data_IF_909200562483
#
_entry.id   IF_909200562483
#
_cell.length_a   1.000
_cell.length_b   1.000
_cell.length_c   1.000
_cell.angle_alpha   90.00
_cell.angle_beta   90.00
_cell.angle_gamma   90.00
#
_symmetry.space_group_name_H-M   'P 1'
#
loop_
_entity.id
_entity.type
_entity.pdbx_description
1 polymer ?
#
# COMPACT_ATOMS: atom_id res chain seq x y z
N UNK A 1 -2.72 5.86 -22.85
CA UNK A 1 -2.41 6.06 -21.00
C UNK A 1 -1.43 6.61 -20.40
N UNK A 2 -0.88 7.64 -20.05
CA UNK A 2 0.62 8.32 -19.32
C UNK A 2 1.03 7.21 -18.44
N UNK A 3 2.25 6.84 -18.22
CA UNK A 3 2.58 6.41 -17.04
C UNK A 3 2.74 7.06 -15.37
N UNK A 4 1.97 6.78 -14.55
CA UNK A 4 1.96 7.53 -13.74
C UNK A 4 3.52 7.21 -12.63
N UNK A 5 4.14 6.27 -12.83
CA UNK A 5 5.04 5.72 -12.30
C UNK A 5 6.02 4.80 -13.57
N UNK A 6 7.56 5.18 -13.60
CA UNK A 6 8.58 4.31 -14.31
C UNK A 6 9.38 3.94 -13.57
N UNK A 7 9.99 2.92 -13.46
CA UNK A 7 11.22 2.59 -12.54
C UNK A 7 12.13 2.04 -13.14
N UNK A 8 12.97 1.85 -13.37
CA UNK A 8 14.29 1.30 -14.34
C UNK A 8 15.59 1.08 -13.84
N UNK A 9 15.72 -0.31 -13.47
CA UNK A 9 17.09 -1.19 -13.32
C UNK A 9 17.18 -0.66 -11.67
N UNK A 10 16.27 -0.42 -10.71
CA UNK A 10 16.25 -0.23 -9.41
C UNK A 10 17.14 -1.34 -8.18
N UNK A 11 18.03 -0.81 -7.99
CA UNK A 11 18.39 -1.65 -6.96
C UNK A 11 18.36 -1.34 -5.22
N UNK A 12 18.29 -1.91 -3.99
CA UNK A 12 18.19 -1.41 -2.68
C UNK A 12 18.80 -2.72 -2.21
N UNK A 13 19.66 -1.60 -1.27
CA UNK A 13 20.90 -3.06 -0.46
C UNK A 13 21.06 -2.35 0.77
N UNK A 14 20.93 -2.88 1.73
CA UNK A 14 21.18 -2.91 3.57
C UNK A 14 22.88 -3.33 3.58
N UNK A 15 23.61 -2.20 3.58
CA UNK A 15 24.90 -2.66 3.82
C UNK A 15 25.59 -3.28 2.54
N UNK A 16 25.98 -4.65 2.70
CA UNK A 16 26.14 -5.58 1.64
C UNK A 16 25.43 -6.82 1.47
N UNK A 17 24.13 -6.37 1.70
CA UNK A 17 23.13 -7.01 1.35
C UNK A 17 21.92 -6.91 0.54
N UNK A 18 22.00 -6.98 -0.95
CA UNK A 18 21.40 -6.90 -2.33
C UNK A 18 19.97 -7.12 -1.82
N UNK A 19 19.00 -6.30 -1.51
CA UNK A 19 17.16 -6.54 -1.80
C UNK A 19 16.52 -6.99 -3.06
N UNK A 20 16.83 -5.16 -3.49
CA UNK A 20 16.22 -5.63 -5.12
C UNK A 20 17.24 -5.15 -5.61
N UNK A 21 17.27 -6.20 -7.22
CA UNK A 21 18.34 -5.97 -8.10
C UNK A 21 17.64 -5.43 -8.99
N UNK A 22 17.86 -4.86 -10.07
CA UNK A 22 17.51 -4.41 -11.67
C UNK A 22 16.26 -4.52 -11.88
N UNK A 23 15.32 -4.16 -10.60
CA UNK A 23 13.96 -4.07 -10.83
C UNK A 23 13.60 -2.99 -11.86
N UNK A 24 12.58 -3.22 -12.92
CA UNK A 24 12.17 -2.63 -13.84
C UNK A 24 10.83 -2.83 -14.40
N UNK A 25 9.50 -1.71 -14.22
CA UNK A 25 8.52 -1.78 -14.24
C UNK A 25 7.91 -0.46 -14.36
N UNK A 26 6.45 -0.32 -15.13
CA UNK A 26 5.87 0.89 -15.44
C UNK A 26 4.12 0.80 -14.53
N UNK A 27 3.55 1.87 -13.88
CA UNK A 27 2.56 1.86 -13.38
C UNK A 27 2.14 3.28 -14.36
N UNK A 28 0.96 2.59 -15.42
CA UNK A 28 -0.11 3.55 -15.52
C UNK A 28 -1.10 4.65 -14.13
N UNK A 29 -1.67 5.96 -15.39
CA UNK A 29 -2.12 6.35 -14.58
C UNK A 29 -3.66 5.98 -13.88
N UNK A 30 -4.05 6.14 -12.78
CA UNK A 30 -5.36 5.32 -12.24
C UNK A 30 -5.30 4.12 -12.07
N UNK A 31 -4.14 3.46 -12.49
CA UNK A 31 -3.98 1.96 -12.39
C UNK A 31 -4.06 1.01 -11.11
N UNK A 32 -4.10 0.35 -11.25
CA UNK A 32 -3.85 -0.84 -9.10
C UNK A 32 -3.24 -1.85 -9.76
N UNK A 33 -2.18 -1.79 -8.95
CA UNK A 33 -0.80 -2.60 -9.05
C UNK A 33 -0.62 -3.05 -7.45
N UNK A 34 -0.93 -4.65 -7.59
CA UNK A 34 -0.35 -5.38 -5.97
C UNK A 34 1.68 -5.47 -6.24
N UNK A 35 1.83 -5.55 -5.43
CA UNK A 35 3.01 -6.18 -5.15
C UNK A 35 2.87 -7.52 -3.74
N UNK A 36 3.24 -8.56 -4.62
CA UNK A 36 3.05 -9.95 -3.79
C UNK A 36 5.09 -10.50 -3.50
N UNK A 37 4.88 -11.18 -2.71
CA UNK A 37 6.22 -12.10 -2.72
C UNK A 37 6.31 -12.63 -1.23
N UNK A 38 7.36 -13.58 -0.73
CA UNK A 38 7.28 -14.24 0.36
C UNK A 38 8.13 -12.68 1.70
N UNK A 39 7.89 -12.96 2.60
CA UNK A 39 8.63 -11.99 3.79
C UNK A 39 10.19 -11.93 3.19
N UNK A 40 10.56 -10.76 3.57
CA UNK A 40 11.62 -10.72 3.67
C UNK A 40 12.33 -10.18 2.12
N UNK A 41 11.40 -10.13 0.95
CA UNK A 41 11.33 -10.18 -0.37
C UNK A 41 11.85 -8.96 -1.21
N UNK A 42 11.42 -7.41 0.15
CA UNK A 42 12.12 -6.27 -0.40
C UNK A 42 10.62 -5.90 -0.34
N UNK A 43 9.47 -5.80 -0.27
CA UNK A 43 8.19 -5.31 -0.75
C UNK A 43 8.17 -3.70 -0.52
N UNK A 44 8.32 -3.92 1.25
CA UNK A 44 8.28 -2.33 2.41
C UNK A 44 9.67 -1.61 1.82
N UNK A 45 10.75 -2.55 1.02
CA UNK A 45 11.94 -1.78 1.28
C UNK A 45 11.62 -0.89 -0.54
N UNK A 46 10.81 -1.62 -1.47
CA UNK A 46 10.56 -0.71 -2.61
C UNK A 46 9.64 0.07 -2.30
N UNK A 47 8.58 -0.10 -1.24
CA UNK A 47 7.96 1.37 -0.98
C UNK A 47 8.69 2.48 -0.68
N UNK A 48 9.42 2.35 0.46
CA UNK A 48 10.74 3.24 0.80
C UNK A 48 11.10 3.70 0.23
N UNK A 49 12.28 3.25 -0.81
CA UNK A 49 12.38 3.63 -2.05
C UNK A 49 11.79 4.60 -2.94
N UNK A 50 10.45 3.38 -3.37
CA UNK A 50 9.66 4.88 -4.43
C UNK A 50 8.71 6.19 -3.95
N UNK A 51 9.58 6.12 -2.56
CA UNK A 51 8.77 7.39 -1.57
C UNK A 51 10.23 8.04 -1.29
N UNK A 52 11.65 7.69 -1.57
CA UNK A 52 12.46 8.40 -1.22
C UNK A 52 13.08 8.27 0.40
N UNK A 53 12.87 7.71 1.11
CA UNK A 53 12.87 7.26 2.43
C UNK A 53 13.92 6.16 2.16
N UNK A 54 14.61 5.53 1.05
CA UNK A 54 15.54 4.62 0.95
C UNK A 54 16.38 5.31 0.27
N UNK A 55 18.03 5.22 0.51
CA UNK A 55 18.95 5.31 -1.11
C UNK A 55 18.74 3.99 -1.84
N UNK A 56 18.60 3.88 -2.93
CA UNK A 56 18.03 3.35 -3.89
C UNK A 56 19.76 3.38 -5.26
N UNK A 57 19.90 2.71 -6.16
CA UNK A 57 20.58 2.69 -7.46
C UNK A 57 19.51 2.37 -8.40
N UNK A 58 19.96 2.78 -9.98
CA UNK A 58 18.59 3.34 -11.05
C UNK A 58 17.72 4.24 -10.46
N UNK A 59 16.71 3.85 -11.90
CA UNK A 59 16.05 5.09 -11.39
C UNK A 59 14.16 5.22 -11.59
N UNK A 60 13.92 6.09 -10.64
CA UNK A 60 12.48 6.12 -10.48
C UNK A 60 11.90 7.41 -10.36
N UNK A 61 10.46 6.99 -11.54
CA UNK A 61 10.36 8.65 -12.20
C UNK A 61 8.49 8.92 -11.80
N UNK A 62 8.69 9.61 -11.18
CA UNK A 62 7.12 9.69 -11.03
C UNK A 62 6.63 10.82 -12.14
N UNK A 63 5.15 10.80 -12.40
CA UNK A 63 4.96 11.76 -13.48
C UNK A 63 4.77 13.11 -12.84
N UNK A 64 4.90 14.39 -13.45
CA UNK A 64 5.04 15.41 -13.00
C UNK A 64 3.61 16.21 -11.95
N UNK A 65 4.12 16.82 -10.73
CA UNK A 65 3.29 16.76 -10.15
C UNK A 65 2.18 15.96 -9.44
N UNK A 66 3.42 14.49 -9.35
CA UNK A 66 2.48 13.34 -8.55
C UNK A 66 2.49 13.21 -6.88
N UNK A 67 1.76 13.99 -6.03
CA UNK A 67 1.90 13.79 -4.65
C UNK A 67 1.39 12.64 -3.76
N UNK A 68 1.98 11.98 -3.23
CA UNK A 68 1.95 10.43 -2.87
C UNK A 68 1.65 10.27 -1.04
N UNK A 69 0.42 9.59 -1.06
CA UNK A 69 0.29 9.07 -0.05
C UNK A 69 0.91 7.72 0.67
N UNK A 70 1.34 7.02 1.38
CA UNK A 70 1.73 6.10 2.30
C UNK A 70 1.11 5.72 3.53
N UNK A 71 0.33 4.81 3.68
CA UNK A 71 0.44 4.05 4.65
C UNK A 71 0.65 2.63 4.87
N UNK A 72 1.53 2.49 5.86
CA UNK A 72 2.77 1.82 6.33
C UNK A 72 1.95 0.52 7.23
N UNK A 73 2.45 -0.78 6.95
CA UNK A 73 2.15 -1.78 7.85
C UNK A 73 1.67 -1.71 9.18
N UNK A 74 2.93 -0.42 9.63
CA UNK A 74 3.10 -0.74 11.39
C UNK A 74 3.46 0.90 11.31
N UNK A 75 2.82 1.66 12.36
CA UNK A 75 3.21 2.56 12.94
C UNK A 75 3.90 2.46 13.95
N UNK A 76 4.84 3.04 14.37
CA UNK A 76 5.37 2.70 15.92
C UNK A 76 5.63 3.85 16.45
N UNK A 77 3.85 4.07 17.06
CA UNK A 77 3.66 4.47 17.78
C UNK A 77 2.80 4.08 19.17
N UNK A 78 4.13 4.73 20.32
CA UNK A 78 4.09 4.91 21.52
C UNK A 78 2.15 4.80 21.91
N UNK A 79 1.50 3.55 22.20
CA UNK A 79 -0.01 3.39 22.53
C UNK A 79 -0.60 4.79 23.47
N UNK A 80 0.94 4.82 23.98
CA UNK A 80 0.09 5.57 26.14
C UNK A 80 0.66 7.43 25.45
N UNK A 81 1.10 7.44 24.21
CA UNK A 81 0.87 8.73 23.97
C UNK A 81 -0.40 9.96 24.26
N UNK A 82 -0.31 10.96 25.18
CA UNK A 82 -1.85 11.69 25.09
C UNK A 82 -2.07 12.08 23.72
N UNK A 83 -2.17 11.75 22.48
CA UNK A 83 -2.56 12.04 21.52
C UNK A 83 -3.98 11.63 20.83
N UNK A 84 -4.48 12.65 20.33
CA UNK A 84 -5.87 12.32 19.08
C UNK A 84 -5.51 11.93 18.70
N UNK A 85 -6.40 11.21 17.93
CA UNK A 85 -6.69 10.90 16.32
C UNK A 85 -6.68 12.39 15.12
N UNK A 86 -7.26 13.38 15.89
CA UNK A 86 -7.53 14.21 15.46
C UNK A 86 -6.38 15.20 15.77
N UNK A 87 -5.67 15.63 16.52
CA UNK A 87 -4.53 16.00 16.79
C UNK A 87 -3.21 15.63 15.97
N UNK A 88 -3.26 14.35 15.45
CA UNK A 88 -2.59 13.13 14.56
C UNK A 88 -2.96 13.76 13.36
N UNK A 89 -3.88 14.03 12.78
CA UNK A 89 -4.22 14.67 11.60
C UNK A 89 -4.05 15.90 11.12
N UNK A 90 -4.48 16.83 12.26
CA UNK A 90 -3.96 18.18 12.36
C UNK A 90 -2.14 18.38 12.02
N UNK A 91 -1.17 18.05 12.76
CA UNK A 91 0.15 17.59 12.81
C UNK A 91 0.07 17.73 11.23
N UNK A 92 -0.57 16.29 10.76
CA UNK A 92 -0.25 16.62 8.75
C UNK A 92 -0.85 17.86 8.19
N UNK A 93 -1.64 17.73 8.21
CA UNK A 93 -2.54 19.03 8.12
C UNK A 93 -1.83 20.61 7.92
N UNK A 94 -1.24 20.68 9.36
CA UNK A 94 -0.54 21.84 9.60
C UNK A 94 1.09 21.93 8.21
N UNK A 95 1.72 20.77 8.08
CA UNK A 95 2.67 20.16 7.41
C UNK A 95 2.30 19.89 5.81
N UNK A 96 1.24 19.78 5.38
CA UNK A 96 0.84 20.25 3.29
C UNK A 96 -0.33 21.43 3.41
N UNK A 97 -0.27 22.40 3.96
CA UNK A 97 -1.07 23.25 4.78
C UNK A 97 -2.67 22.67 3.72
N UNK A 98 -3.26 21.56 4.32
CA UNK A 98 -4.43 21.52 4.38
C UNK A 98 -5.51 22.24 5.46
N UNK A 99 -6.41 22.46 5.06
CA UNK A 99 -7.80 22.94 6.37
C UNK A 99 -7.93 22.25 6.97
N UNK A 100 -9.07 22.83 7.61
CA UNK A 100 -10.23 21.60 9.04
C UNK A 100 -10.95 21.32 7.83
N UNK A 101 -11.27 22.01 7.00
CA UNK A 101 -12.22 21.42 5.81
C UNK A 101 -11.62 19.94 4.88
N UNK A 102 -10.69 20.01 5.15
CA UNK A 102 -9.42 18.80 4.04
C UNK A 102 -9.79 17.50 5.27
N UNK A 103 -9.40 18.20 6.67
CA UNK A 103 -9.44 17.31 7.59
C UNK A 103 -10.96 16.24 8.09
N UNK A 104 -11.71 17.08 7.95
CA UNK A 104 -13.21 16.93 7.92
C UNK A 104 -13.20 15.80 7.02
N UNK A 105 -13.09 16.12 5.50
CA UNK A 105 -13.38 15.48 4.11
C UNK A 105 -12.95 13.85 4.91
N UNK A 106 -11.34 14.23 4.77
CA UNK A 106 -10.39 12.70 5.03
C UNK A 106 -11.01 11.95 5.90
N UNK A 107 -11.59 12.39 6.99
CA UNK A 107 -12.17 11.56 8.22
C UNK A 107 -13.68 10.84 7.49
N UNK A 108 -14.51 11.99 6.35
CA UNK A 108 -15.62 11.49 5.92
C UNK A 108 -15.10 10.15 4.79
N UNK A 109 -14.17 10.48 4.08
CA UNK A 109 -13.75 9.58 3.25
C UNK A 109 -13.30 8.05 3.60
N UNK A 110 -13.09 7.93 4.99
CA UNK A 110 -12.41 6.78 5.22
C UNK A 110 -13.21 6.40 6.43
N UNK A 111 -14.87 7.10 6.14
CA UNK A 111 -15.78 6.52 7.29
C UNK A 111 -15.08 6.21 8.53
N UNK A 112 -15.19 7.53 9.06
CA UNK A 112 -14.31 7.87 11.02
C UNK A 112 -15.16 9.01 11.41
N UNK A 113 -16.17 8.45 12.80
CA UNK A 113 -16.54 9.57 13.18
C UNK A 113 -15.56 10.64 13.43
N UNK A 114 -16.05 11.96 13.87
CA UNK A 114 -15.20 12.44 14.80
C UNK A 114 -15.15 12.49 16.05
N UNK A 115 -15.84 12.21 16.19
CA UNK A 115 -16.17 11.37 17.86
C UNK A 115 -14.92 10.94 17.96
N UNK A 116 -15.01 9.33 16.89
CA UNK A 116 -13.85 8.37 17.15
C UNK A 116 -12.65 8.75 17.12
N UNK A 117 -12.39 10.09 16.00
CA UNK A 117 -11.09 10.83 15.90
C UNK A 117 -10.73 11.66 17.06
N UNK A 118 -11.32 12.18 17.76
CA UNK A 118 -11.14 12.71 19.31
C UNK A 118 -10.80 11.54 20.41
N UNK A 119 -10.99 10.43 20.37
CA UNK A 119 -10.27 10.05 21.26
C UNK A 119 -8.89 9.44 21.09
N UNK A 120 -7.83 8.99 22.16
CA UNK A 120 -6.81 8.81 22.07
C UNK A 120 -6.41 7.64 21.41
N UNK A 121 -5.40 7.80 20.74
CA UNK A 121 -4.73 7.01 19.27
C UNK A 121 -4.91 5.63 19.94
N UNK A 122 -4.48 5.26 21.29
CA UNK A 122 -4.16 4.36 21.50
C UNK A 122 -5.51 3.15 22.11
N UNK A 123 -6.52 4.12 22.39
CA UNK A 123 -7.89 3.44 22.40
C UNK A 123 -8.57 3.70 21.46
N UNK A 124 -8.17 3.09 19.75
CA UNK A 124 -8.71 3.03 18.92
C UNK A 124 -8.75 1.62 18.64
N UNK A 125 -9.57 0.52 17.92
CA UNK A 125 -9.35 -0.44 17.61
C UNK A 125 -8.64 -0.40 15.78
N UNK A 126 -7.93 -1.58 16.01
CA UNK A 126 -6.97 -1.82 14.78
C UNK A 126 -7.72 -0.94 13.76
N UNK A 127 -8.96 -1.94 13.16
CA UNK A 127 -9.47 -0.99 12.06
C UNK A 127 -9.84 0.32 12.05
N UNK A 128 -9.80 0.99 13.24
CA UNK A 128 -9.85 2.17 13.16
C UNK A 128 -8.56 2.94 13.29
N UNK A 129 -7.77 2.37 13.92
CA UNK A 129 -6.76 2.92 13.48
C UNK A 129 -5.88 2.98 11.94
N UNK A 130 -6.07 1.90 11.56
CA UNK A 130 -6.16 1.56 9.96
C UNK A 130 -6.60 2.98 8.94
N UNK A 131 -7.81 3.03 9.44
CA UNK A 131 -9.06 4.01 8.19
C UNK A 131 -8.30 5.23 8.96
N UNK A 132 -7.58 5.86 10.53
CA UNK A 132 -7.18 6.93 10.73
C UNK A 132 -5.66 7.50 9.59
N UNK A 133 -4.81 6.20 9.71
CA UNK A 133 -3.68 6.17 9.08
C UNK A 133 -3.89 6.31 7.39
N UNK A 134 -5.03 5.86 6.52
CA UNK A 134 -5.69 5.95 5.61
C UNK A 134 -6.49 7.38 5.24
N UNK A 135 -7.02 8.56 6.27
CA UNK A 135 -7.17 9.53 6.66
C UNK A 135 -6.13 10.66 6.52
N UNK A 136 -4.99 9.98 7.28
CA UNK A 136 -3.44 10.60 7.45
C UNK A 136 -2.88 10.75 5.51
N UNK A 137 -3.09 9.43 5.23
CA UNK A 137 -2.47 9.66 3.92
C UNK A 137 -3.33 10.38 3.13
N UNK A 138 -4.28 10.69 2.83
CA UNK A 138 -5.29 11.16 1.92
C UNK A 138 -5.22 12.77 2.19
N UNK A 139 -4.28 13.48 3.24
CA UNK A 139 -4.37 14.80 3.42
C UNK A 139 -3.27 15.79 2.47
N UNK A 140 -3.71 16.28 2.27
CA UNK A 140 -2.47 16.77 0.55
C UNK A 140 -2.87 16.44 -0.41
N UNK A 141 -4.31 15.74 -0.62
CA UNK A 141 -4.77 15.26 -1.95
C UNK A 141 -3.97 14.24 -2.89
N UNK A 142 -3.38 12.87 -2.32
CA UNK A 142 -2.27 12.72 -3.27
C UNK A 142 -2.89 12.15 -4.38
N UNK A 143 -2.46 11.95 -5.78
CA UNK A 143 -2.39 11.43 -6.78
C UNK A 143 -2.16 9.66 -7.04
N UNK A 144 -1.32 9.26 -5.92
CA UNK A 144 -1.07 7.74 -5.86
C UNK A 144 -0.94 7.56 -4.43
N UNK A 145 -1.84 6.55 -3.56
CA UNK A 145 -1.46 5.88 -2.87
C UNK A 145 -0.68 4.85 -2.73
N UNK A 146 0.26 4.37 -1.98
CA UNK A 146 0.76 3.06 -1.56
C UNK A 146 0.56 2.80 0.01
N UNK A 147 -0.25 1.35 -0.45
CA UNK A 147 -0.33 0.89 0.49
C UNK A 147 -0.38 -0.60 1.36
N UNK A 148 1.06 -0.06 2.48
CA UNK A 148 1.38 -2.05 3.09
C UNK A 148 1.05 -2.38 3.74
N UNK A 149 0.39 -3.59 3.44
CA UNK A 149 -0.29 -5.19 4.16
C UNK A 149 -1.38 -4.18 5.37
N UNK A 150 -1.97 -3.34 5.30
CA UNK A 150 -2.53 -2.51 6.20
C UNK A 150 -3.69 -3.00 6.90
N UNK A 151 -3.97 -4.77 7.11
CA UNK A 151 -4.86 -5.96 7.62
C UNK A 151 -4.29 -6.34 9.02
N UNK A 152 -3.17 -6.43 9.36
CA UNK A 152 -2.08 -6.85 10.49
C UNK A 152 -3.33 -6.53 11.69
N UNK A 153 -3.42 -7.08 12.20
CA UNK A 153 -4.14 -6.97 13.62
C UNK A 153 -5.64 -6.06 13.59
N UNK A 154 -6.45 -6.24 11.76
CA UNK A 154 -7.87 -6.34 11.96
C UNK A 154 -8.54 -7.64 11.56
N UNK A 155 -9.89 -7.38 12.60
CA UNK A 155 -10.73 -8.49 12.13
C UNK A 155 -11.04 -8.52 10.84
N UNK A 156 -11.68 -9.57 10.15
CA UNK A 156 -12.18 -9.82 8.88
C UNK A 156 -13.22 -8.94 8.31
N UNK A 157 -14.52 -8.25 9.19
CA UNK A 157 -15.45 -7.37 8.92
C UNK A 157 -14.36 -6.17 8.63
N UNK A 158 -13.68 -5.59 9.40
CA UNK A 158 -12.80 -4.55 9.27
C UNK A 158 -12.01 -4.30 7.82
N UNK A 159 -11.87 -5.44 7.73
CA UNK A 159 -10.65 -5.66 6.63
C UNK A 159 -11.60 -5.75 5.11
N UNK A 160 -12.88 -6.09 5.08
CA UNK A 160 -13.56 -6.00 3.98
C UNK A 160 -13.81 -4.21 3.89
N UNK A 161 -14.41 -3.64 4.97
CA UNK A 161 -14.79 -2.55 5.15
C UNK A 161 -13.27 -1.45 4.64
N UNK A 162 -12.34 -2.00 5.37
CA UNK A 162 -10.80 -1.12 4.40
C UNK A 162 -11.04 -1.09 3.29
N UNK A 163 -11.16 -2.29 2.49
CA UNK A 163 -10.95 -2.65 0.92
C UNK A 163 -12.05 -1.79 0.84
N UNK A 164 -13.16 -2.52 0.72
CA UNK A 164 -13.84 -1.55 0.27
C UNK A 164 -13.98 0.12 -0.02
N UNK A 165 -13.84 0.86 0.91
CA UNK A 165 -13.33 2.14 0.98
C UNK A 165 -12.17 2.49 -0.10
N UNK A 166 -11.08 1.70 0.19
CA UNK A 166 -10.08 1.99 -0.68
C UNK A 166 -10.70 1.79 -2.41
N UNK A 167 -11.18 0.94 -2.58
CA UNK A 167 -12.13 0.38 -3.77
C UNK A 167 -12.73 1.84 -4.15
N UNK A 168 -13.51 2.12 -3.44
CA UNK A 168 -14.04 3.78 -3.56
C UNK A 168 -13.32 4.87 -3.83
N UNK A 169 -12.84 5.05 -3.28
CA UNK A 169 -11.26 6.03 -3.12
C UNK A 169 -11.00 6.29 -4.71
N UNK A 170 -10.29 5.04 -4.84
CA UNK A 170 -9.54 4.77 -6.47
C UNK A 170 -10.69 5.14 -7.38
N UNK A 171 -12.04 4.86 -7.17
CA UNK A 171 -12.76 5.10 -7.94
C UNK A 171 -12.93 6.57 -8.34
N UNK A 172 -13.35 6.98 -7.31
CA UNK A 172 -13.96 8.68 -6.93
C UNK A 172 -13.00 9.54 -7.20
N UNK A 173 -11.89 9.61 -6.95
CA UNK A 173 -10.30 10.19 -6.57
C UNK A 173 -9.73 9.86 -7.98
N UNK A 174 -9.92 8.81 -8.50
CA UNK A 174 -8.62 8.55 -9.58
C UNK A 174 -7.25 8.38 -9.21
N UNK A 175 -7.09 7.61 -7.61
CA UNK A 175 -6.37 7.19 -7.57
C UNK A 175 -5.46 6.22 -8.21
N UNK A 176 -4.04 6.47 -8.65
CA UNK A 176 -3.74 5.32 -8.88
C UNK A 176 -2.95 4.85 -7.71
N UNK A 177 -2.99 2.87 -7.71
CA UNK A 177 -2.94 2.31 -5.96
C UNK A 177 -2.07 1.53 -5.95
N UNK A 178 -0.91 1.65 -5.31
CA UNK A 178 -0.13 0.36 -5.14
C UNK A 178 -0.07 -0.42 -4.02
N UNK A 179 -0.39 -1.52 -3.75
CA UNK A 179 -0.36 -2.00 -2.57
C UNK A 179 -0.18 -3.38 -2.53
N UNK A 180 0.25 -4.11 -1.28
CA UNK A 180 1.32 -5.01 -0.83
C UNK A 180 0.16 -5.67 -0.17
N UNK A 181 0.20 -6.96 -0.56
CA UNK A 181 -0.72 -8.42 -0.21
C UNK A 181 -0.03 -9.58 -0.08
N UNK A 182 -0.64 -10.62 0.65
CA UNK A 182 -0.69 -11.96 1.22
C UNK A 182 -1.55 -13.19 0.15
N UNK A 183 -2.63 -12.27 0.21
CA UNK A 183 -3.93 -13.07 -0.39
C UNK A 183 -4.04 -12.72 -1.65
N UNK A 184 -3.67 -14.04 -2.21
CA UNK A 184 -3.80 -13.80 -3.77
C UNK A 184 -5.59 -13.22 -4.32
N UNK A 185 -6.36 -14.22 -3.74
CA UNK A 185 -7.88 -13.44 -3.88
C UNK A 185 -7.73 -12.45 -3.66
N UNK A 186 -7.67 -11.18 -3.08
CA UNK A 186 -8.04 -10.05 -3.18
C UNK A 186 -6.68 -9.39 -4.34
N UNK A 187 -5.46 -10.06 -4.31
CA UNK A 187 -4.81 -9.28 -5.73
C UNK A 187 -5.68 -9.59 -7.23
N UNK A 188 -6.48 -11.05 -7.28
CA UNK A 188 -7.57 -11.16 -8.32
C UNK A 188 -8.46 -10.06 -8.35
N UNK A 189 -8.76 -10.12 -7.53
CA UNK A 189 -10.50 -9.17 -7.05
C UNK A 189 -9.49 -7.41 -7.47
N UNK A 190 -8.65 -7.00 -6.86
CA UNK A 190 -8.54 -5.44 -6.80
C UNK A 190 -7.34 -5.38 -7.83
N UNK A 191 -6.46 -5.93 -8.23
CA UNK A 191 -5.16 -5.67 -9.23
C UNK A 191 -5.17 -5.76 -10.83
N UNK A 192 -5.56 -4.67 -11.76
CA UNK A 192 -4.86 -4.72 -13.06
C UNK A 192 -3.86 -5.53 -13.37
N UNK A 193 -2.62 -5.16 -12.28
CA UNK A 193 -1.01 -5.50 -12.44
C UNK A 193 -0.46 -5.83 -11.34
N UNK A 194 -0.01 -7.08 -11.22
CA UNK A 194 1.20 -7.48 -10.50
C UNK A 194 2.28 -7.46 -10.38
N UNK A 195 3.09 -6.99 -9.14
CA UNK A 195 4.97 -7.09 -9.53
C UNK A 195 4.90 -8.57 -8.49
N UNK A 196 5.26 -9.21 -8.70
CA UNK A 196 6.19 -10.55 -7.63
C UNK A 196 7.54 -10.19 -7.66
N UNK A 197 7.49 -10.37 -6.44
CA UNK A 197 9.22 -10.09 -5.39
C UNK A 197 9.64 -11.35 -4.87
N UNK A 198 10.56 -11.90 -5.77
CA UNK A 198 10.86 -13.26 -5.11
C UNK A 198 12.07 -13.22 -4.83
N UNK A 199 12.91 -13.96 -3.97
CA UNK A 199 14.31 -14.36 -3.23
C UNK A 199 15.34 -14.15 -4.56
N UNK A 200 16.67 -13.69 -4.33
CA UNK A 200 17.82 -13.95 -5.36
C UNK A 200 17.12 -13.07 -6.54
N UNK A 201 16.12 -11.87 -6.21
CA UNK A 201 16.10 -10.72 -7.24
C UNK A 201 15.27 -11.65 -8.71
N UNK A 202 14.44 -12.46 -8.09
CA UNK A 202 13.43 -13.36 -9.01
C UNK A 202 12.06 -12.44 -9.44
N UNK A 203 11.52 -11.92 -10.33
CA UNK A 203 10.83 -11.29 -10.18
C UNK A 203 9.86 -11.04 -11.34
N UNK A 204 8.51 -10.66 -11.64
CA UNK A 204 7.62 -10.98 -12.29
C UNK A 204 7.09 -9.78 -12.40
N UNK A 205 6.42 -9.50 -13.55
CA UNK A 205 5.56 -8.39 -13.63
C UNK A 205 4.50 -8.13 -15.02
N UNK A 206 3.01 -7.80 -14.76
CA UNK A 206 2.06 -7.80 -15.88
C UNK A 206 0.51 -8.25 -14.91
N UNK A 207 -0.32 -8.19 -16.01
CA UNK A 207 -2.00 -8.34 -15.67
C UNK A 207 -1.91 -10.03 -14.77
N UNK A 208 -2.80 -10.34 -13.31
CA UNK A 208 -3.06 -11.48 -12.51
C UNK A 208 -3.05 -12.40 -13.01
N UNK A 209 -3.90 -12.59 -13.92
CA UNK A 209 -4.68 -13.42 -14.41
C UNK A 209 -3.50 -14.17 -15.78
N UNK A 210 -2.53 -13.71 -15.89
CA UNK A 210 -1.48 -14.07 -16.89
C UNK A 210 -0.28 -14.22 -16.25
N UNK A 211 0.17 -14.11 -15.30
CA UNK A 211 1.53 -14.37 -14.51
C UNK A 211 1.68 -14.97 -13.67
N UNK A 212 0.15 -15.22 -12.68
CA UNK A 212 0.25 -15.77 -11.24
C UNK A 212 -0.27 -17.31 -11.96
N UNK A 213 0.78 -17.79 -12.45
CA UNK A 213 0.90 -19.23 -12.45
C UNK A 213 1.03 -20.31 -11.71
N UNK A 214 0.69 -21.49 -11.46
CA UNK A 214 2.10 -22.38 -10.15
C UNK A 214 2.94 -22.46 -10.38
N UNK A 215 3.59 -22.35 -11.86
CA UNK A 215 4.95 -22.23 -11.84
C UNK A 215 5.65 -20.75 -11.21
N UNK A 216 5.10 -20.20 -11.59
CA UNK A 216 5.16 -18.76 -11.17
C UNK A 216 5.19 -18.12 -9.36
N UNK A 217 4.24 -18.33 -9.31
CA UNK A 217 4.25 -18.69 -7.57
C UNK A 217 5.01 -19.47 -7.26
N UNK A 218 5.06 -20.71 -7.35
CA UNK A 218 6.45 -22.12 -6.88
C UNK A 218 7.97 -21.05 -7.03
N UNK A 219 8.38 -20.66 -8.06
CA UNK A 219 9.26 -19.87 -7.79
C UNK A 219 9.80 -18.74 -7.27
N UNK A 220 8.32 -17.84 -6.93
CA UNK A 220 7.96 -16.75 -6.12
C UNK A 220 8.55 -16.89 -5.16
N UNK A 221 7.54 -17.92 -4.57
CA UNK A 221 7.95 -18.28 -2.84
C UNK A 221 8.49 -19.53 -2.27
N UNK A 222 8.97 -19.96 -3.46
CA UNK A 222 9.91 -20.99 -3.36
C UNK A 222 9.60 -22.40 -2.73
N UNK A 223 8.22 -22.87 -2.96
CA UNK A 223 7.75 -23.96 -2.04
C UNK A 223 5.85 -24.41 -3.37
N UNK A 224 5.82 -25.42 -3.40
CA UNK A 224 4.25 -25.75 -3.95
C UNK A 224 3.39 -24.91 -3.15
N UNK A 225 2.49 -24.64 -4.16
CA UNK A 225 1.48 -23.93 -3.87
C UNK A 225 0.16 -24.69 -3.71
N UNK A 226 0.02 -25.52 -3.88
CA UNK A 226 -1.04 -26.61 -3.84
C UNK A 226 -2.29 -26.17 -2.43
N UNK A 227 -1.70 -25.13 -1.69
CA UNK A 227 -2.56 -25.30 -0.88
C UNK A 227 -3.19 -23.78 -0.70
N UNK A 228 -2.94 -23.22 -2.08
CA UNK A 228 -3.47 -21.32 -1.72
C UNK A 228 -4.71 -21.16 -2.79
N UNK A 229 -5.10 -22.10 -3.91
CA UNK A 229 -5.43 -22.28 -5.01
C UNK A 229 -6.85 -22.96 -4.53
N UNK A 230 -7.23 -23.73 -3.22
CA UNK A 230 -8.69 -23.75 -3.26
C UNK A 230 -9.64 -22.74 -1.96
N UNK A 231 -9.06 -21.65 -2.31
CA UNK A 231 -9.92 -20.83 -1.44
C UNK A 231 -10.60 -19.67 -2.36
N UNK A 232 -10.19 -19.99 -4.13
CA UNK A 232 -10.50 -19.41 -4.99
C UNK A 232 -12.07 -19.92 -5.39
N UNK A 233 -11.94 -20.62 -4.87
CA UNK A 233 -13.54 -21.35 -5.89
C UNK A 233 -14.90 -22.11 -5.14
N UNK A 234 -15.13 -20.82 -4.64
CA UNK A 234 -16.14 -21.22 -3.33
C UNK A 234 -17.70 -20.74 -4.29
N UNK A 235 -18.91 -21.75 -4.30
CA UNK A 235 -20.17 -21.34 -5.15
C UNK A 235 -20.62 -20.31 -5.24
#
# INVERSE_FOLDING_TARGET
MSDRLVVDSLGVAFGRTEVLRGLSFSVPDGARMAVIGPNGSGKTALFKALIGALPSTGTIRWAPGTRIGYVPQRLDLERDLPLSGHDFLHAKATLVQASEADVTRALRLVTLGRDVAQRPIGSLSGGQFQRLLLAFALLGHPSVLLFDEPTTGIDEPGEELLYATVERLQREEHLTLIFISHELSLVYRMAGLVLCLGRRGVHCFGPPRQILTPETLERTYGAPMDHYLHHAHGP
#
